data_IF_244449145682
#
_entry.id   IF_244449145682
#
_cell.length_a   1.000
_cell.length_b   1.000
_cell.length_c   1.000
_cell.angle_alpha   90.00
_cell.angle_beta   90.00
_cell.angle_gamma   90.00
#
_symmetry.space_group_name_H-M   'P 1'
#
loop_
_entity.id
_entity.type
_entity.pdbx_description
1 polymer ?
#
# COMPACT_ATOMS: atom_id res chain seq x y z
N UNK A 1 -17.35 -8.21 -9.08
CA UNK A 1 -15.35 -8.00 -8.76
C UNK A 1 -15.29 -6.93 -9.89
N UNK A 2 -14.13 -6.21 -9.63
CA UNK A 2 -13.50 -5.17 -10.70
C UNK A 2 -11.83 -5.98 -11.25
N UNK A 3 -12.10 -5.54 -12.35
CA UNK A 3 -10.61 -6.23 -12.83
C UNK A 3 -9.67 -5.03 -13.29
N UNK A 4 -8.68 -4.86 -12.53
CA UNK A 4 -7.55 -3.82 -12.70
C UNK A 4 -6.44 -4.70 -13.59
N UNK A 5 -5.64 -4.18 -14.07
CA UNK A 5 -4.32 -4.27 -14.88
C UNK A 5 -3.28 -3.54 -14.60
N UNK A 6 -2.69 -4.22 -13.28
CA UNK A 6 -1.97 -2.80 -12.50
C UNK A 6 -0.25 -3.12 -13.37
N UNK A 7 -0.31 -2.56 -14.54
CA UNK A 7 0.82 -2.39 -15.54
C UNK A 7 1.66 -3.31 -16.25
N UNK A 8 2.50 -3.96 -15.36
CA UNK A 8 3.40 -4.85 -16.05
C UNK A 8 3.01 -6.54 -15.69
N UNK A 9 2.93 -6.65 -14.49
CA UNK A 9 3.26 -8.42 -13.94
C UNK A 9 2.28 -8.73 -12.90
N UNK A 10 1.35 -8.21 -12.58
CA UNK A 10 0.49 -8.80 -11.98
C UNK A 10 -1.34 -7.95 -12.54
N UNK A 11 -1.84 -8.81 -12.38
CA UNK A 11 -3.58 -8.62 -12.75
C UNK A 11 -4.38 -8.49 -11.11
N UNK A 12 -5.09 -7.29 -10.94
CA UNK A 12 -5.68 -7.20 -9.53
C UNK A 12 -7.36 -7.23 -9.91
N UNK A 13 -8.09 -8.25 -8.80
CA UNK A 13 -9.14 -8.41 -8.74
C UNK A 13 -9.72 -7.82 -7.60
N UNK A 14 -10.63 -7.14 -7.89
CA UNK A 14 -11.17 -6.50 -6.41
C UNK A 14 -12.77 -6.94 -6.09
N UNK A 15 -12.94 -6.96 -5.01
CA UNK A 15 -13.90 -7.72 -4.46
C UNK A 15 -14.52 -6.99 -3.11
N UNK A 16 -15.60 -6.94 -2.82
CA UNK A 16 -16.38 -6.08 -1.71
C UNK A 16 -15.16 -5.57 -0.71
N UNK A 17 -14.67 -7.03 0.54
CA UNK A 17 -13.64 -7.12 1.62
C UNK A 17 -11.88 -7.29 1.43
N UNK A 18 -11.81 -7.75 0.24
CA UNK A 18 -10.48 -8.77 -0.10
C UNK A 18 -10.37 -7.88 -1.74
N UNK A 19 -8.81 -8.12 -2.40
CA UNK A 19 -8.23 -7.90 -3.25
C UNK A 19 -7.56 -9.05 -3.74
N UNK A 20 -7.18 -9.22 -4.52
CA UNK A 20 -6.60 -10.75 -5.66
C UNK A 20 -5.27 -10.32 -6.28
N UNK A 21 -3.93 -10.34 -6.19
CA UNK A 21 -3.08 -10.15 -6.55
C UNK A 21 -2.78 -11.22 -7.68
N UNK A 22 -2.76 -11.12 -8.90
CA UNK A 22 -2.26 -12.30 -9.68
C UNK A 22 -1.25 -12.38 -10.60
N UNK A 23 -0.01 -13.31 -10.28
CA UNK A 23 1.24 -13.05 -11.59
C UNK A 23 0.39 -13.56 -12.79
N UNK A 24 0.93 -12.84 -13.74
CA UNK A 24 1.37 -13.44 -14.88
C UNK A 24 2.31 -14.23 -15.02
N UNK A 25 2.28 -15.43 -16.12
CA UNK A 25 3.55 -16.19 -16.37
C UNK A 25 4.70 -15.96 -16.31
N UNK A 26 5.86 -16.29 -15.76
CA UNK A 26 6.97 -15.73 -15.42
C UNK A 26 7.21 -14.52 -14.40
N UNK A 27 6.38 -14.44 -13.48
CA UNK A 27 6.48 -13.07 -12.90
C UNK A 27 5.93 -13.38 -11.80
N UNK A 28 6.27 -14.87 -10.77
CA UNK A 28 5.61 -15.63 -10.17
C UNK A 28 6.75 -14.86 -8.33
N UNK A 29 7.97 -14.64 -8.71
CA UNK A 29 8.51 -14.00 -7.81
C UNK A 29 8.09 -12.36 -6.90
N UNK A 30 7.14 -11.74 -7.53
CA UNK A 30 6.83 -10.62 -7.11
C UNK A 30 5.54 -11.33 -6.00
N UNK A 31 5.01 -11.95 -5.94
CA UNK A 31 4.00 -12.32 -5.37
C UNK A 31 4.96 -12.91 -3.64
N UNK A 32 5.82 -13.82 -4.23
CA UNK A 32 6.80 -14.30 -2.80
C UNK A 32 7.44 -13.43 -2.35
N UNK A 33 7.97 -12.02 -3.11
CA UNK A 33 8.43 -11.12 -2.40
C UNK A 33 7.52 -10.42 -1.40
N UNK A 34 6.50 -10.33 -1.91
CA UNK A 34 5.34 -9.31 -1.13
C UNK A 34 4.93 -10.04 0.35
N UNK A 35 5.35 -11.38 0.39
CA UNK A 35 4.51 -12.41 0.88
C UNK A 35 5.99 -12.56 1.83
N UNK A 36 7.18 -12.30 1.60
CA UNK A 36 8.08 -12.63 2.63
C UNK A 36 8.33 -11.15 3.31
N UNK A 37 8.08 -9.91 2.93
CA UNK A 37 8.21 -8.79 3.02
C UNK A 37 6.80 -8.92 4.39
N UNK A 38 5.77 -9.24 4.10
CA UNK A 38 4.58 -9.20 4.76
C UNK A 38 5.03 -10.27 6.17
N UNK A 39 5.77 -11.09 6.00
CA UNK A 39 6.05 -12.24 6.99
C UNK A 39 6.97 -11.96 7.88
N UNK A 40 7.81 -10.87 7.25
CA UNK A 40 8.86 -10.26 7.59
C UNK A 40 8.42 -8.67 8.92
N UNK A 41 7.57 -7.96 8.27
CA UNK A 41 6.98 -6.65 9.02
C UNK A 41 5.60 -6.51 8.88
N UNK A 42 5.01 -7.76 9.46
CA UNK A 42 3.54 -8.20 10.09
C UNK A 42 3.33 -7.95 11.20
N UNK A 43 4.19 -7.78 12.21
CA UNK A 43 3.98 -8.01 13.49
C UNK A 43 5.05 -7.09 14.04
N UNK A 44 5.47 -5.54 13.40
CA UNK A 44 6.40 -4.62 14.15
C UNK A 44 5.61 -3.96 15.07
N UNK A 45 5.97 -3.10 15.68
CA UNK A 45 5.58 -2.41 17.01
C UNK A 45 4.32 -1.33 16.22
N UNK A 46 4.83 -0.71 14.34
CA UNK A 46 4.39 0.25 13.60
C UNK A 46 3.77 -1.03 13.11
N UNK A 47 2.21 -0.40 12.67
CA UNK A 47 1.36 -1.33 11.73
C UNK A 47 1.75 -0.65 9.81
N UNK A 48 2.51 -1.39 9.73
CA UNK A 48 3.45 -1.08 8.20
C UNK A 48 2.95 -1.63 6.89
N UNK A 49 2.29 -2.89 6.92
CA UNK A 49 1.96 -3.41 5.62
C UNK A 49 0.50 -3.88 5.79
N UNK A 50 -0.22 -4.24 4.61
CA UNK A 50 -1.40 -4.58 4.32
C UNK A 50 -1.71 -6.19 4.72
N UNK A 51 -2.55 -6.64 5.46
CA UNK A 51 -2.78 -7.50 5.75
C UNK A 51 -2.61 -8.77 4.57
N UNK A 52 -2.10 -9.91 4.53
CA UNK A 52 -2.45 -10.80 3.31
C UNK A 52 -3.26 -12.18 4.19
N UNK A 53 -4.33 -12.48 3.44
CA UNK A 53 -5.10 -13.33 3.89
C UNK A 53 -4.82 -14.75 3.64
N UNK A 54 -4.22 -14.87 2.08
CA UNK A 54 -3.88 -16.06 1.85
C UNK A 54 -2.80 -15.83 0.71
N UNK A 55 -1.92 -16.97 0.25
CA UNK A 55 -0.88 -16.71 -0.82
C UNK A 55 -0.92 -18.50 -1.03
N UNK A 56 -0.40 -18.20 -2.30
CA UNK A 56 -0.06 -19.43 -3.16
C UNK A 56 1.20 -18.39 -4.02
N UNK A 57 1.96 -19.43 -4.41
CA UNK A 57 3.30 -18.82 -6.49
C UNK A 57 2.52 -17.49 -6.96
N UNK A 58 1.16 -18.02 -7.28
CA UNK A 58 0.56 -17.27 -8.21
C UNK A 58 -0.55 -16.41 -7.64
N UNK A 59 -0.86 -16.23 -6.55
CA UNK A 59 -2.36 -15.78 -6.20
C UNK A 59 -1.83 -15.08 -4.60
N UNK A 60 -2.02 -13.67 -4.35
CA UNK A 60 -1.66 -13.15 -2.95
C UNK A 60 -3.25 -12.37 -2.89
N UNK A 61 -4.09 -13.20 -1.58
CA UNK A 61 -5.22 -12.41 -1.13
C UNK A 61 -5.43 -11.87 0.00
N UNK A 62 -5.67 -10.33 -0.01
CA UNK A 62 -5.18 -9.37 0.89
C UNK A 62 -6.37 -8.64 1.42
N UNK A 63 -6.46 -8.21 2.72
CA UNK A 63 -7.76 -7.22 2.59
C UNK A 63 -7.80 -5.68 2.04
N UNK A 64 -9.04 -5.61 1.49
CA UNK A 64 -9.64 -4.54 0.87
C UNK A 64 -9.21 -3.58 1.66
N UNK A 65 -8.24 -2.20 0.99
CA UNK A 65 -8.06 -1.18 1.46
C UNK A 65 -8.32 -0.05 0.93
N UNK A 66 -9.26 1.19 1.32
CA UNK A 66 -9.70 2.58 1.27
C UNK A 66 -8.24 2.90 0.14
N UNK A 67 -8.12 3.51 -1.21
CA UNK A 67 -7.29 4.14 -2.03
C UNK A 67 -7.11 5.39 -0.88
N UNK A 68 -5.85 6.23 -1.32
CA UNK A 68 -5.74 7.49 -0.75
C UNK A 68 -6.30 8.35 -1.30
N UNK A 69 -6.65 8.31 -2.49
CA UNK A 69 -7.42 9.36 -3.25
C UNK A 69 -8.97 9.17 -3.22
N UNK A 70 -9.64 7.88 -2.62
CA UNK A 70 -11.30 7.85 -1.91
C UNK A 70 -10.70 8.09 -0.64
N UNK A 71 -9.94 8.19 0.43
CA UNK A 71 -9.81 9.03 2.01
C UNK A 71 -10.04 10.41 1.14
N UNK A 72 -9.06 11.00 0.49
CA UNK A 72 -9.15 12.33 0.09
C UNK A 72 -10.57 12.70 0.28
N UNK A 73 -11.34 12.40 -0.93
CA UNK A 73 -12.29 12.47 -1.56
C UNK A 73 -13.50 12.97 -0.70
N UNK A 74 -13.43 11.81 0.37
CA UNK A 74 -14.69 11.10 1.32
C UNK A 74 -14.25 12.10 2.49
N UNK A 75 -12.73 12.35 2.99
CA UNK A 75 -12.87 13.74 4.01
C UNK A 75 -12.44 15.46 3.39
N UNK A 76 -13.08 15.38 2.03
CA UNK A 76 -12.96 16.34 1.71
C UNK A 76 -11.45 17.46 1.62
N UNK A 77 -10.31 16.54 1.25
CA UNK A 77 -9.37 17.05 0.95
C UNK A 77 -8.74 17.01 -0.51
N UNK A 78 -8.40 18.16 -0.78
CA UNK A 78 -8.38 18.68 -2.25
C UNK A 78 -6.40 18.51 -2.23
N UNK A 79 -6.31 17.39 -2.95
CA UNK A 79 -4.51 17.36 -3.24
C UNK A 79 -4.40 17.42 -5.09
N UNK A 80 -3.58 18.68 -5.38
CA UNK A 80 -3.65 18.48 -6.99
C UNK A 80 -2.14 17.56 -6.80
N UNK A 81 -2.47 17.75 -8.58
CA UNK A 81 -1.62 16.57 -9.06
C UNK A 81 -1.23 15.11 -8.58
N UNK A 82 -2.01 13.84 -7.95
CA UNK A 82 -1.75 12.99 -7.67
C UNK A 82 -0.59 12.38 -8.62
N UNK A 83 -0.63 12.34 -10.23
CA UNK A 83 0.45 11.65 -10.73
C UNK A 83 1.72 11.65 -10.73
N UNK A 84 2.21 13.00 -9.77
CA UNK A 84 3.35 13.15 -9.13
C UNK A 84 3.88 13.35 -7.87
N UNK A 85 2.33 13.03 -7.11
CA UNK A 85 2.58 13.28 -6.01
C UNK A 85 2.65 11.99 -5.17
N UNK A 86 4.01 12.53 -4.06
CA UNK A 86 4.50 12.05 -3.59
C UNK A 86 3.88 12.18 -1.74
N UNK A 87 4.38 11.16 -1.01
CA UNK A 87 3.66 10.91 0.22
C UNK A 87 4.35 12.20 1.87
N UNK A 88 5.90 12.44 1.13
CA UNK A 88 6.38 13.19 1.77
C UNK A 88 5.99 14.87 1.70
N UNK A 89 5.53 14.80 0.66
CA UNK A 89 4.91 16.54 -0.10
C UNK A 89 3.43 16.37 0.44
N UNK A 90 2.59 15.45 0.37
CA UNK A 90 1.51 15.38 0.96
C UNK A 90 1.24 15.51 2.56
N UNK A 91 2.41 14.53 2.94
CA UNK A 91 1.98 14.57 4.79
C UNK A 91 2.65 15.41 5.25
N UNK A 92 3.96 15.80 4.87
CA UNK A 92 5.26 16.66 5.55
C UNK A 92 4.96 18.32 5.44
N UNK A 93 4.59 17.91 4.12
CA UNK A 93 4.73 19.52 3.60
C UNK A 93 3.29 20.30 3.33
N UNK A 94 2.46 19.78 2.74
CA UNK A 94 1.04 20.39 2.47
C UNK A 94 0.08 19.94 3.11
N UNK A 95 0.01 18.63 4.25
CA UNK A 95 -0.88 18.13 5.22
C UNK A 95 -0.17 17.93 6.45
N UNK A 96 0.16 18.68 7.29
CA UNK A 96 0.90 18.43 8.34
C UNK A 96 -0.26 17.39 9.00
N UNK A 97 -1.02 17.93 9.57
CA UNK A 97 -1.91 17.55 10.79
C UNK A 97 -2.42 16.31 10.35
N UNK A 98 -2.65 15.94 8.73
CA UNK A 98 -3.05 14.96 8.32
C UNK A 98 -2.12 13.34 8.77
N UNK A 99 -0.50 14.00 7.93
CA UNK A 99 0.37 13.29 8.12
C UNK A 99 0.37 12.84 10.05
N UNK A 100 0.31 13.57 10.94
CA UNK A 100 0.12 13.37 12.23
C UNK A 100 -1.21 12.09 12.64
N UNK A 101 -2.13 12.90 12.22
CA UNK A 101 -3.34 11.93 12.09
C UNK A 101 -3.23 10.35 11.96
N UNK A 102 -2.47 10.59 10.71
CA UNK A 102 -2.49 8.88 10.06
C UNK A 102 -1.04 8.65 10.65
N UNK A 103 0.02 8.86 11.18
CA UNK A 103 1.13 8.65 12.09
C UNK A 103 2.13 8.11 11.01
N UNK A 104 2.05 9.17 9.80
CA UNK A 104 3.17 8.89 8.58
C UNK A 104 4.06 8.81 8.89
N UNK A 105 4.63 9.97 9.83
CA UNK A 105 6.07 10.79 10.30
C UNK A 105 6.66 9.14 11.20
N UNK A 106 6.03 8.27 11.85
CA UNK A 106 6.70 6.97 12.54
C UNK A 106 6.63 6.10 11.43
N UNK A 107 6.26 5.63 10.42
CA UNK A 107 5.75 4.90 9.87
C UNK A 107 7.44 5.17 8.58
N UNK A 108 7.41 6.63 8.09
CA UNK A 108 8.26 6.85 7.07
C UNK A 108 9.69 6.60 7.51
N UNK A 109 10.02 6.79 9.47
CA UNK A 109 11.35 6.78 10.30
C UNK A 109 11.19 5.46 10.13
N UNK A 110 10.36 4.47 9.99
CA UNK A 110 10.34 2.88 10.45
C UNK A 110 11.12 2.89 8.88
N UNK A 111 10.29 2.78 7.81
CA UNK A 111 10.65 2.23 6.45
C UNK A 111 12.02 2.98 5.96
N UNK A 112 12.54 3.92 6.61
CA UNK A 112 14.03 4.39 6.70
C UNK A 112 14.93 3.86 6.55
N UNK A 113 14.96 2.92 7.90
CA UNK A 113 15.38 1.79 8.45
C UNK A 113 15.32 0.30 7.55
N UNK A 114 14.62 0.50 6.90
CA UNK A 114 14.59 -1.30 6.80
C UNK A 114 15.28 -1.24 5.33
N UNK A 115 15.13 -2.38 4.76
CA UNK A 115 15.53 -3.04 3.15
C UNK A 115 15.10 -2.46 2.53
N UNK A 116 13.62 -2.12 2.77
CA UNK A 116 12.37 -2.25 1.43
C UNK A 116 12.74 -0.84 0.62
N UNK A 117 12.17 -0.60 -0.47
CA UNK A 117 12.58 0.43 -1.78
C UNK A 117 12.17 1.57 -1.03
N UNK A 118 12.87 2.51 -0.31
CA UNK A 118 12.16 3.75 0.44
C UNK A 118 11.38 4.38 -1.17
N UNK A 119 12.14 4.77 -2.42
CA UNK A 119 11.99 5.61 -3.33
C UNK A 119 10.33 5.00 -3.63
N UNK A 120 10.11 3.58 -3.49
CA UNK A 120 8.72 3.58 -4.09
C UNK A 120 7.70 3.45 -2.90
N UNK A 121 8.30 3.95 -1.90
CA UNK A 121 7.00 3.75 -0.75
C UNK A 121 7.05 5.82 -0.51
N UNK A 122 7.36 6.27 -1.94
CA UNK A 122 7.49 7.78 -1.57
C UNK A 122 6.04 7.90 -2.47
N UNK A 123 5.26 7.05 -3.52
CA UNK A 123 4.10 6.35 -4.30
C UNK A 123 3.21 6.72 -3.59
N UNK A 124 2.24 7.63 -3.90
CA UNK A 124 0.52 7.35 -3.38
C UNK A 124 0.18 6.63 -3.43
N UNK A 125 -0.03 5.82 -4.55
CA UNK A 125 -0.71 4.20 -5.20
C UNK A 125 -0.37 3.08 -4.33
N UNK A 126 1.28 3.05 -3.43
CA UNK A 126 1.45 2.36 -2.74
C UNK A 126 1.02 2.21 -1.42
N UNK A 127 0.60 3.23 -1.13
CA UNK A 127 -0.47 3.32 0.55
C UNK A 127 -1.60 3.24 0.18
N UNK A 128 -2.65 2.41 1.20
CA UNK A 128 -4.01 3.14 1.84
C UNK A 128 -4.68 2.94 2.63
N UNK A 129 -5.71 3.33 3.26
CA UNK A 129 -6.21 3.54 4.42
C UNK A 129 -6.87 1.66 4.87
N UNK A 130 -6.77 1.10 5.66
CA UNK A 130 -7.09 -0.64 6.29
C UNK A 130 -8.69 -0.48 6.78
N UNK A 131 -9.04 -1.15 7.37
CA UNK A 131 -10.43 -1.30 7.70
C UNK A 131 -10.92 -0.68 8.95
N UNK A 132 -9.82 -0.36 9.59
CA UNK A 132 -9.40 -0.27 10.96
C UNK A 132 -9.39 1.46 11.17
N UNK A 133 -8.96 2.12 9.92
CA UNK A 133 -8.72 3.61 9.46
C UNK A 133 -7.15 3.35 9.82
N UNK A 134 -6.01 2.36 9.63
CA UNK A 134 -4.85 2.85 9.64
C UNK A 134 -4.02 2.74 7.88
N UNK A 135 -2.99 3.99 8.03
CA UNK A 135 -2.08 3.80 6.94
C UNK A 135 -1.04 2.81 6.74
N UNK A 136 -1.61 1.96 5.47
CA UNK A 136 -1.05 0.95 5.11
C UNK A 136 -0.26 0.88 3.79
N UNK A 137 1.01 0.26 3.87
CA UNK A 137 1.34 -0.22 2.44
C UNK A 137 0.73 -1.41 1.87
N UNK A 138 -0.14 -1.00 0.44
CA UNK A 138 -0.99 -1.78 0.00
C UNK A 138 -0.08 -2.80 -1.61
N UNK A 139 1.01 -2.56 -1.75
CA UNK A 139 1.68 -2.81 -3.05
C UNK A 139 3.04 -2.56 -2.42
N UNK A 140 3.99 -4.04 -1.62
CA UNK A 140 5.13 -3.71 -0.61
C UNK A 140 6.08 -5.01 -1.41
N UNK A 141 6.31 -5.33 -2.65
CA UNK A 141 7.00 -6.52 -3.38
C UNK A 141 8.37 -5.96 -3.22
N UNK A 142 9.07 -4.88 -3.17
CA UNK A 142 10.61 -4.38 -2.98
C UNK A 142 11.54 -4.61 -2.27
#
# INVERSE_FOLDING_TARGET
MIIKTNGTTRKVQIYKDTVRKICYNGCKYENKNEYNNYIKYKDVEVTIVNKILKFTDNIIEAVKCQTLKEYFKANDIIVRNYSSAYMDDIFLHLYNDLGNKLNYREKRRYLMNTKLDFDEFQMLDNWGINPEGELVLIDYSR
#
